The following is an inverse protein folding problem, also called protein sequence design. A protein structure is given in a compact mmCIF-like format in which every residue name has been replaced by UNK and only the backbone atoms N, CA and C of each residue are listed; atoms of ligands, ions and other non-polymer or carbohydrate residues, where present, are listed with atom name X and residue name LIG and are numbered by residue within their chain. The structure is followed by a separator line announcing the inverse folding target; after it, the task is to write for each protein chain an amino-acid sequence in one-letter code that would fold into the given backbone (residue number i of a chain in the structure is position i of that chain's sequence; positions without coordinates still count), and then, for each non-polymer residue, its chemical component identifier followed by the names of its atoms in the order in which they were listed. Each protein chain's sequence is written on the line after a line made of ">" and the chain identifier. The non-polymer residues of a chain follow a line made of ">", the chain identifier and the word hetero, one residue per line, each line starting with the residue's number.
data_IF_229459645143
#
_entry.id   IF_229459645143
#
_cell.length_a   1.000
_cell.length_b   1.000
_cell.length_c   1.000
_cell.angle_alpha   90.00
_cell.angle_beta   90.00
_cell.angle_gamma   90.00
#
_symmetry.space_group_name_H-M   'P 1'
#
loop_
_entity.id
_entity.type
_entity.pdbx_description
1 polymer ?
#
# COMPACT_ATOMS: atom_id res chain seq x y z
N UNK A 1 -14.01 8.80 -17.94
CA UNK A 1 -14.05 9.99 -17.90
C UNK A 1 -13.08 10.28 -17.29
N UNK A 2 -11.82 11.48 -17.71
CA UNK A 2 -10.82 11.82 -17.10
C UNK A 2 -11.16 13.68 -16.80
N UNK A 3 -10.90 13.73 -15.38
CA UNK A 3 -11.21 15.09 -15.17
C UNK A 3 -9.83 16.32 -15.02
N UNK A 4 -9.87 17.28 -15.52
CA UNK A 4 -8.16 18.08 -14.35
C UNK A 4 -8.83 19.41 -13.60
N UNK A 5 -7.60 19.34 -12.52
CA UNK A 5 -8.30 20.56 -12.22
C UNK A 5 -7.22 21.94 -12.14
N UNK A 6 -7.34 23.20 -11.71
CA UNK A 6 -6.40 23.48 -11.47
C UNK A 6 -5.62 23.56 -10.18
N UNK A 7 -4.09 23.67 -9.81
CA UNK A 7 -3.12 23.39 -9.46
C UNK A 7 -3.09 24.25 -8.30
N UNK A 8 -3.35 25.54 -8.84
CA UNK A 8 -3.57 26.67 -8.00
C UNK A 8 -4.49 26.35 -6.76
N UNK A 9 -5.44 26.45 -7.03
CA UNK A 9 -6.45 26.11 -6.44
C UNK A 9 -6.73 24.53 -5.48
N UNK A 10 -5.57 23.82 -5.92
CA UNK A 10 -5.71 22.14 -5.51
C UNK A 10 -4.46 22.62 -4.49
N UNK A 11 -3.38 23.58 -4.81
CA UNK A 11 -2.28 23.41 -3.32
C UNK A 11 -2.77 24.71 -2.20
N UNK A 12 -3.45 25.82 -2.90
CA UNK A 12 -4.23 26.54 -1.48
C UNK A 12 -5.35 25.72 -0.61
N UNK A 13 -5.51 24.80 -1.02
CA UNK A 13 -6.93 23.55 -0.54
C UNK A 13 -5.58 22.10 0.50
N UNK A 14 -5.29 21.92 -0.48
CA UNK A 14 -4.30 21.19 0.24
C UNK A 14 -3.51 20.26 -0.56
N UNK A 15 -1.98 21.52 0.06
CA UNK A 15 -0.61 21.19 -0.45
C UNK A 15 0.01 20.00 -0.43
N UNK A 16 -0.31 19.23 0.71
CA UNK A 16 0.35 18.02 1.15
C UNK A 16 0.29 16.70 -0.18
N UNK A 17 -1.46 17.06 0.11
CA UNK A 17 -1.45 15.91 -0.94
C UNK A 17 -0.78 16.31 -2.71
N UNK A 18 -0.86 17.29 -3.01
CA UNK A 18 -0.23 17.73 -4.14
C UNK A 18 1.71 17.24 -4.00
N UNK A 19 1.93 17.53 -3.05
CA UNK A 19 3.42 17.41 -2.97
C UNK A 19 3.33 15.19 -2.46
N UNK A 20 2.31 14.67 -1.75
CA UNK A 20 2.25 13.11 -2.03
C UNK A 20 2.31 12.50 -3.87
N UNK A 21 1.19 13.39 -4.50
CA UNK A 21 1.10 12.79 -5.79
C UNK A 21 2.16 12.94 -6.72
N UNK A 22 3.41 14.05 -6.39
CA UNK A 22 4.56 14.25 -7.14
C UNK A 22 5.61 13.06 -6.65
N UNK A 23 5.48 12.52 -5.36
CA UNK A 23 6.23 11.78 -5.07
C UNK A 23 6.11 10.57 -5.25
N UNK A 24 5.03 10.09 -5.55
CA UNK A 24 4.53 8.68 -6.04
C UNK A 24 4.54 8.58 -7.62
N UNK A 25 4.50 10.15 -8.39
CA UNK A 25 4.77 9.86 -9.58
C UNK A 25 6.35 9.92 -10.02
N UNK A 26 6.71 10.26 -9.11
CA UNK A 26 8.09 10.65 -9.45
C UNK A 26 8.67 8.55 -8.96
N UNK A 27 8.12 8.13 -8.03
CA UNK A 27 8.33 6.70 -7.68
C UNK A 27 7.89 5.63 -8.98
N UNK A 28 7.03 5.97 -9.49
CA UNK A 28 6.51 5.18 -10.29
C UNK A 28 7.54 5.58 -11.73
N UNK A 29 7.96 7.14 -12.02
CA UNK A 29 8.94 6.24 -13.35
C UNK A 29 10.23 6.03 -12.72
N UNK A 30 10.68 6.26 -11.55
CA UNK A 30 11.84 5.79 -11.37
C UNK A 30 11.99 4.06 -11.19
N UNK A 31 10.97 3.57 -10.78
CA UNK A 31 10.62 1.92 -10.27
C UNK A 31 10.47 1.42 -12.21
N UNK A 32 9.64 2.22 -12.97
CA UNK A 32 9.64 2.18 -14.10
C UNK A 32 10.81 2.27 -14.95
N UNK A 33 11.99 3.08 -14.93
CA UNK A 33 13.28 2.71 -15.55
C UNK A 33 14.29 2.10 -15.01
N UNK A 34 14.10 1.77 -13.28
CA UNK A 34 15.03 0.96 -13.23
C UNK A 34 14.51 -0.56 -13.15
N UNK A 35 13.43 -0.82 -13.62
CA UNK A 35 12.56 -2.12 -13.99
C UNK A 35 13.31 -2.39 -15.76
N UNK A 36 13.58 -0.90 -16.70
CA UNK A 36 13.68 -1.78 -17.81
C UNK A 36 15.26 -1.86 -17.69
N UNK A 37 16.09 -1.10 -16.83
CA UNK A 37 17.22 -0.96 -16.90
C UNK A 37 17.64 -2.43 -16.26
N UNK A 38 17.16 -3.26 -15.90
CA UNK A 38 17.85 -3.86 -14.94
C UNK A 38 17.42 -5.22 -16.02
N UNK A 39 16.16 -5.25 -16.51
CA UNK A 39 15.59 -5.72 -17.77
C UNK A 39 15.19 -7.21 -17.64
N UNK A 40 15.04 -8.57 -18.17
CA UNK A 40 14.38 -9.78 -18.08
C UNK A 40 13.29 -9.57 -17.21
N UNK A 41 12.18 -10.18 -16.83
CA UNK A 41 10.90 -10.24 -15.88
C UNK A 41 10.82 -8.94 -15.39
N UNK A 42 11.44 -7.69 -15.14
CA UNK A 42 11.56 -6.29 -14.09
C UNK A 42 9.86 -5.62 -14.53
N UNK A 43 10.37 -5.38 -16.28
CA UNK A 43 9.24 -4.57 -17.11
C UNK A 43 7.70 -5.13 -16.89
N UNK A 44 7.87 -6.64 -16.57
CA UNK A 44 6.69 -7.10 -16.92
C UNK A 44 6.21 -7.23 -15.18
N UNK A 45 7.11 -7.16 -14.12
CA UNK A 45 6.42 -6.68 -12.95
C UNK A 45 6.34 -5.77 -12.64
N UNK A 46 6.34 -4.79 -12.59
CA UNK A 46 6.27 -3.53 -12.89
C UNK A 46 4.88 -3.11 -13.60
N UNK A 47 5.25 -3.45 -14.69
CA UNK A 47 3.28 -3.29 -15.47
C UNK A 47 2.32 -4.25 -14.80
N UNK A 48 2.76 -5.48 -14.15
CA UNK A 48 2.02 -6.55 -13.59
C UNK A 48 1.57 -5.62 -12.12
N UNK A 49 2.45 -4.81 -11.39
CA UNK A 49 2.04 -4.00 -10.23
C UNK A 49 0.88 -2.66 -10.42
N UNK A 50 1.09 -2.30 -11.71
CA UNK A 50 0.43 -1.50 -12.19
C UNK A 50 -1.66 -1.46 -12.06
N UNK A 51 -1.28 -3.21 -12.85
CA UNK A 51 -2.42 -3.83 -13.38
C UNK A 51 -3.23 -4.30 -12.29
N UNK A 52 -2.22 -4.88 -11.47
CA UNK A 52 -3.18 -5.44 -10.05
C UNK A 52 -3.75 -4.55 -9.22
N UNK A 53 -2.60 -2.94 -9.34
CA UNK A 53 -3.68 -2.27 -8.48
C UNK A 53 -4.87 -1.34 -8.65
N UNK A 54 -4.86 -1.15 -10.29
CA UNK A 54 -5.85 -1.01 -11.10
C UNK A 54 -7.23 -1.75 -10.91
N UNK A 55 -7.00 -2.91 -10.96
CA UNK A 55 -8.14 -3.77 -10.30
C UNK A 55 -8.69 -4.33 -8.87
N UNK A 56 -7.41 -3.74 -8.20
CA UNK A 56 -7.56 -4.19 -6.44
C UNK A 56 -8.19 -2.74 -6.28
N UNK A 57 -8.40 -1.67 -6.38
CA UNK A 57 -8.40 -0.33 -5.94
C UNK A 57 -10.01 -0.06 -6.66
N UNK A 58 -10.04 -0.81 -7.60
CA UNK A 58 -11.75 -0.70 -8.50
C UNK A 58 -12.45 -1.93 -8.67
N UNK A 59 -12.24 -2.80 -8.41
CA UNK A 59 -12.93 -4.38 -8.01
C UNK A 59 -14.25 -4.26 -7.35
N UNK A 60 -14.09 -3.45 -6.27
CA UNK A 60 -15.35 -3.46 -5.40
C UNK A 60 -16.51 -2.23 -5.68
N UNK A 61 -15.70 -1.25 -6.37
CA UNK A 61 -16.77 -0.37 -6.63
C UNK A 61 -17.94 -0.93 -7.67
N UNK A 62 -16.96 -1.64 -8.74
CA UNK A 62 -17.95 -1.93 -10.18
C UNK A 62 -18.32 -2.95 -10.25
N UNK A 63 -17.91 -4.25 -9.31
CA UNK A 63 -18.32 -5.35 -8.90
C UNK A 63 -19.57 -5.35 -7.99
N UNK A 64 -19.05 -4.51 -6.87
CA UNK A 64 -20.58 -4.75 -5.65
C UNK A 64 -20.10 -3.58 -5.20
N UNK A 65 -20.71 -2.40 -5.27
CA UNK A 65 -20.53 -0.80 -4.87
C UNK A 65 -21.05 -0.74 -4.02
N UNK A 66 -21.34 -1.97 -2.82
CA UNK A 66 -21.83 -1.31 -1.44
C UNK A 66 -20.65 -1.86 -0.80
N UNK A 67 -18.98 -2.68 -1.03
CA UNK A 67 -18.37 -2.56 -0.69
C UNK A 67 -17.32 -1.43 -0.79
N UNK A 68 -17.63 -0.58 -1.54
CA UNK A 68 -16.92 0.64 -1.64
C UNK A 68 -16.75 0.96 0.10
N UNK A 69 -15.50 1.58 0.21
CA UNK A 69 -15.41 2.16 1.88
C UNK A 69 -14.05 3.17 1.81
N UNK A 70 -13.80 3.44 0.89
CA UNK A 70 -12.70 4.90 0.69
C UNK A 70 -12.92 5.98 -0.16
N UNK A 71 -12.48 7.24 0.01
CA UNK A 71 -12.66 8.18 -0.97
C UNK A 71 -11.48 9.11 -0.88
N UNK A 72 -10.91 9.20 -2.18
CA UNK A 72 -10.09 10.34 -2.13
C UNK A 72 -10.33 11.64 -2.83
N UNK A 73 -9.89 12.61 -1.66
CA UNK A 73 -9.80 14.04 -2.35
C UNK A 73 -9.53 14.08 -3.97
N UNK A 74 -9.14 15.26 -4.49
CA UNK A 74 -9.22 15.81 -5.57
C UNK A 74 -8.06 16.19 -5.82
N UNK A 75 -7.52 15.83 -7.56
CA UNK A 75 -6.05 15.98 -7.43
C UNK A 75 -6.03 16.29 -9.03
N UNK A 76 -5.09 16.95 -9.58
CA UNK A 76 -5.05 17.37 -11.09
C UNK A 76 -5.25 16.71 -12.04
N UNK A 77 -5.22 15.37 -11.90
CA UNK A 77 -4.99 14.61 -12.92
C UNK A 77 -5.95 13.31 -11.68
N UNK A 78 -7.14 13.03 -12.81
CA UNK A 78 -8.30 12.06 -11.82
C UNK A 78 -9.07 11.55 -12.56
N UNK A 79 -8.84 10.17 -12.18
CA UNK A 79 -9.70 9.06 -13.73
C UNK A 79 -10.98 8.81 -13.09
N UNK A 80 -11.59 7.70 -13.70
CA UNK A 80 -13.04 7.05 -13.18
C UNK A 80 -14.32 8.08 -12.88
N UNK A 81 -14.17 9.38 -13.40
CA UNK A 81 -15.46 10.18 -12.85
C UNK A 81 -15.03 10.62 -11.23
N UNK A 82 -13.68 10.95 -11.33
CA UNK A 82 -13.06 11.43 -9.90
C UNK A 82 -12.85 10.76 -8.96
N UNK A 83 -12.78 9.54 -8.84
CA UNK A 83 -12.50 7.93 -8.13
C UNK A 83 -11.30 7.97 -8.31
N UNK A 84 -10.46 7.74 -9.58
CA UNK A 84 -8.90 7.30 -9.66
C UNK A 84 -8.38 8.62 -9.46
N UNK A 85 -7.36 8.66 -8.21
CA UNK A 85 -5.92 9.85 -8.77
C UNK A 85 -5.17 9.20 -9.88
N UNK A 86 -4.35 9.70 -10.60
CA UNK A 86 -3.23 9.41 -11.41
C UNK A 86 -2.24 8.67 -10.71
N UNK A 87 -1.90 9.05 -9.14
CA UNK A 87 -0.76 8.55 -8.71
C UNK A 87 -1.31 7.51 -7.71
N UNK A 88 -2.17 7.02 -7.75
CA UNK A 88 -3.10 5.77 -7.11
C UNK A 88 -2.51 4.51 -7.88
N UNK A 89 -1.82 4.89 -9.85
CA UNK A 89 -1.69 4.38 -10.19
C UNK A 89 -0.16 3.52 -10.12
N UNK A 90 0.36 4.49 -10.00
CA UNK A 90 2.17 4.70 -9.55
C UNK A 90 1.82 4.56 -7.75
N UNK A 91 1.21 4.21 -6.95
CA UNK A 91 0.99 3.48 -5.71
C UNK A 91 1.69 2.42 -5.42
N UNK A 92 1.26 1.77 -6.37
CA UNK A 92 1.37 -0.14 -6.59
C UNK A 92 2.75 -0.49 -7.09
N UNK A 93 3.46 -0.03 -7.70
CA UNK A 93 4.63 0.33 -8.26
C UNK A 93 5.70 0.77 -7.58
N UNK A 94 5.44 1.81 -6.61
CA UNK A 94 5.93 2.34 -5.33
C UNK A 94 6.47 1.41 -3.92
N UNK A 95 5.09 0.56 -3.90
CA UNK A 95 5.34 -0.34 -2.83
C UNK A 95 5.77 -1.85 -2.87
N UNK A 96 4.98 -2.47 -4.08
CA UNK A 96 5.16 -3.59 -4.49
C UNK A 96 6.66 -3.96 -5.46
N UNK A 97 7.24 -3.37 -5.99
CA UNK A 97 8.40 -3.17 -6.85
C UNK A 97 9.82 -2.96 -5.96
N UNK A 98 8.76 -2.14 -5.25
CA UNK A 98 10.50 -1.41 -3.68
C UNK A 98 11.16 -3.15 -3.04
N UNK A 99 9.71 -3.15 -2.58
CA UNK A 99 9.70 -4.37 -1.95
C UNK A 99 9.79 -5.78 -2.54
N UNK A 100 9.27 -6.18 -3.54
CA UNK A 100 10.22 -7.14 -4.46
C UNK A 100 12.00 -7.25 -4.89
N UNK A 101 12.07 -6.03 -5.12
CA UNK A 101 13.20 -6.11 -5.97
C UNK A 101 14.27 -5.78 -3.93
N UNK A 102 13.99 -5.12 -2.96
CA UNK A 102 15.01 -5.82 -1.72
C UNK A 102 15.27 -6.67 -1.63
N UNK A 103 14.00 -7.93 -1.56
CA UNK A 103 13.43 -8.85 -0.88
C UNK A 103 14.52 -9.93 -1.81
N UNK A 104 14.48 -9.22 -2.87
CA UNK A 104 14.98 -10.39 -4.25
C UNK A 104 16.56 -10.46 -3.72
N UNK A 105 17.28 -9.71 -3.31
CA UNK A 105 17.98 -9.91 -2.61
C UNK A 105 18.81 -10.84 -1.37
N UNK A 106 17.80 -10.92 -0.76
CA UNK A 106 17.86 -12.53 0.02
C UNK A 106 17.99 -13.42 -0.47
N UNK A 107 17.63 -14.21 -1.82
CA UNK A 107 17.14 -15.03 -2.36
C UNK A 107 16.56 -16.27 -1.66
N UNK A 108 15.41 -15.93 -1.00
CA UNK A 108 14.68 -16.48 0.46
C UNK A 108 13.89 -17.52 -0.68
N UNK A 109 13.82 -18.93 0.09
CA UNK A 109 12.86 -19.74 -0.61
C UNK A 109 11.59 -19.40 -0.85
N UNK A 110 11.40 -20.28 -2.65
CA UNK A 110 9.81 -19.81 -2.39
C UNK A 110 8.58 -19.67 -1.46
N UNK A 111 9.15 -20.94 -0.34
CA UNK A 111 7.51 -20.39 0.09
C UNK A 111 7.80 -19.58 1.22
N UNK A 112 8.81 -18.55 1.07
CA UNK A 112 8.98 -17.34 2.34
C UNK A 112 9.15 -16.31 1.64
N UNK A 113 10.09 -15.80 0.24
CA UNK A 113 10.06 -14.81 -0.74
C UNK A 113 8.18 -14.16 -0.79
N UNK A 114 7.53 -14.41 -0.90
CA UNK A 114 6.10 -14.11 -1.48
C UNK A 114 5.28 -13.35 -0.09
N UNK A 115 5.92 -13.92 1.24
CA UNK A 115 5.50 -13.02 2.40
C UNK A 115 7.20 -12.39 3.13
N UNK A 116 7.70 -12.27 2.66
CA UNK A 116 8.30 -11.20 2.78
C UNK A 116 8.47 -10.05 2.07
N UNK A 117 7.95 -9.78 0.72
CA UNK A 117 7.55 -8.88 -0.09
C UNK A 117 6.42 -8.13 0.61
N UNK A 118 5.11 -9.41 1.15
CA UNK A 118 3.55 -9.20 1.57
C UNK A 118 4.35 -7.46 2.99
N UNK A 119 5.36 -8.53 3.56
CA UNK A 119 5.64 -7.71 4.90
C UNK A 119 6.52 -6.50 4.48
N UNK A 120 7.51 -6.04 3.88
CA UNK A 120 8.21 -5.30 3.30
C UNK A 120 7.07 -4.39 2.69
N UNK A 121 6.01 -4.42 1.63
CA UNK A 121 5.19 -3.59 1.04
C UNK A 121 4.41 -2.99 1.93
N UNK A 122 4.11 -3.10 3.11
CA UNK A 122 3.78 -2.73 4.62
C UNK A 122 4.62 -1.73 4.84
N UNK A 123 6.03 -2.21 4.81
CA UNK A 123 6.90 -1.51 5.63
C UNK A 123 6.79 -0.02 5.00
N UNK A 124 6.97 -0.46 3.66
CA UNK A 124 6.52 1.07 2.85
C UNK A 124 5.03 2.05 2.79
N UNK A 125 4.89 1.46 2.94
CA UNK A 125 2.90 2.01 2.88
C UNK A 125 2.86 2.33 4.07
N UNK A 126 2.61 1.93 5.57
CA UNK A 126 2.55 2.57 6.76
C UNK A 126 2.65 4.04 6.75
N UNK A 127 3.60 4.72 6.53
CA UNK A 127 3.41 6.22 6.37
C UNK A 127 2.78 7.28 5.65
N UNK A 128 2.56 6.61 4.66
CA UNK A 128 1.44 7.11 3.45
C UNK A 128 0.06 7.10 4.67
N UNK A 129 -0.19 5.88 4.47
CA UNK A 129 -1.19 5.60 5.25
C UNK A 129 -1.64 6.28 6.31
N UNK A 130 -0.83 6.31 7.62
CA UNK A 130 -1.24 7.13 8.98
C UNK A 130 -1.29 8.97 8.28
N UNK A 131 -0.02 9.29 7.68
CA UNK A 131 -0.34 10.37 7.31
C UNK A 131 -1.75 10.61 6.61
N UNK A 132 -1.19 10.20 5.17
CA UNK A 132 -2.27 10.66 4.77
C UNK A 132 -3.89 10.89 4.85
N UNK A 133 -4.25 9.65 5.91
CA UNK A 133 -5.68 9.99 6.48
C UNK A 133 -5.78 11.42 7.05
N UNK A 134 -4.89 11.18 8.09
CA UNK A 134 -4.91 12.61 8.45
C UNK A 134 -4.40 13.89 8.44
N UNK A 135 -4.25 13.94 7.01
CA UNK A 135 -4.11 15.35 6.41
C UNK A 135 -5.47 15.53 5.38
N UNK A 136 -6.39 14.30 5.02
CA UNK A 136 -7.78 14.23 4.58
C UNK A 136 -7.43 14.11 3.37
N UNK A 137 -6.29 13.17 2.51
CA UNK A 137 -5.90 13.02 1.17
C UNK A 137 -7.54 11.95 0.77
N UNK A 138 -7.57 11.17 1.63
CA UNK A 138 -8.97 10.32 1.59
C UNK A 138 -9.22 9.72 3.08
N UNK A 139 -10.79 9.64 3.01
CA UNK A 139 -11.43 9.18 4.02
C UNK A 139 -11.65 7.35 3.60
N UNK A 140 -12.16 6.93 5.08
CA UNK A 140 -12.34 5.81 4.69
C UNK A 140 -14.22 5.44 4.97
N UNK A 141 -15.11 4.30 5.17
CA UNK A 141 -16.03 4.44 5.27
C UNK A 141 -16.04 4.42 6.85
N UNK A 142 -17.08 5.31 7.81
CA UNK A 142 -17.14 5.20 8.92
C UNK A 142 -17.63 4.14 9.69
N UNK A 143 -18.78 3.38 9.48
CA UNK A 143 -19.39 1.85 10.05
C UNK A 143 -19.42 0.68 9.20
N UNK A 144 -18.30 0.53 8.37
CA UNK A 144 -17.69 -0.52 8.12
C UNK A 144 -17.36 -1.96 9.34
N UNK A 145 -17.41 -2.93 9.16
CA UNK A 145 -17.23 -3.97 9.76
C UNK A 145 -15.76 -4.52 9.60
N UNK A 146 -15.51 -4.42 8.41
CA UNK A 146 -14.62 -4.82 8.06
C UNK A 146 -13.22 -3.84 7.77
N UNK A 147 -13.38 -2.76 8.44
CA UNK A 147 -12.25 -1.41 8.71
C UNK A 147 -12.75 -0.20 9.90
N UNK A 148 -13.81 -1.00 10.65
CA UNK A 148 -13.79 -0.08 12.03
C UNK A 148 -12.84 0.10 12.97
N UNK A 149 -11.92 -1.37 13.18
CA UNK A 149 -11.10 -1.38 14.26
C UNK A 149 -9.73 -0.19 13.75
N UNK A 150 -9.11 0.66 14.07
CA UNK A 150 -8.16 1.74 13.48
C UNK A 150 -7.22 1.77 14.11
N UNK A 151 -6.10 2.08 13.80
CA UNK A 151 -4.73 2.70 14.33
C UNK A 151 -4.02 3.95 13.78
N UNK A 152 -4.16 5.25 14.19
CA UNK A 152 -4.20 6.37 13.60
C UNK A 152 -5.22 6.73 13.01
N UNK A 153 -6.55 6.52 12.68
CA UNK A 153 -7.73 6.65 11.79
C UNK A 153 -7.59 5.54 10.88
N UNK A 154 -6.38 4.93 10.47
CA UNK A 154 -6.16 3.74 9.39
C UNK A 154 -6.66 2.24 9.80
N UNK A 155 -7.47 1.70 8.87
CA UNK A 155 -8.11 0.28 9.16
C UNK A 155 -7.04 -0.66 9.88
N UNK A 156 -7.12 -1.49 10.93
CA UNK A 156 -6.01 -2.59 10.68
C UNK A 156 -5.75 -3.53 9.56
N UNK A 157 -7.27 -3.45 8.92
CA UNK A 157 -7.62 -4.47 7.80
C UNK A 157 -6.76 -3.59 6.69
N UNK A 158 -6.51 -2.42 6.18
CA UNK A 158 -5.17 -1.58 5.31
C UNK A 158 -3.93 -2.51 5.44
N UNK A 159 -3.46 -3.02 6.18
CA UNK A 159 -2.22 -3.30 6.49
C UNK A 159 -2.27 -4.98 5.98
N UNK A 160 -3.28 -5.47 6.08
CA UNK A 160 -3.71 -7.14 6.23
C UNK A 160 -4.11 -7.33 4.77
N UNK A 161 -4.51 -6.12 4.25
CA UNK A 161 -4.87 -6.37 2.57
C UNK A 161 -3.92 -6.00 1.79
N UNK A 162 -2.75 -5.29 1.94
CA UNK A 162 -1.66 -4.84 1.16
C UNK A 162 -0.32 -5.69 2.01
N UNK A 163 -0.58 -7.04 2.74
CA UNK A 163 0.15 -7.45 3.05
C UNK A 163 0.00 -8.73 2.33
N UNK A 164 -1.68 -9.44 2.58
CA UNK A 164 -1.17 -10.54 1.32
C UNK A 164 -1.89 -10.57 0.39
N UNK A 165 -2.18 -9.20 -0.84
CA UNK A 165 -2.46 -9.33 -1.73
C UNK A 165 -1.30 -8.84 -2.26
N UNK A 166 -0.08 -7.93 -1.99
CA UNK A 166 1.06 -8.15 -2.20
C UNK A 166 1.57 -9.74 -2.54
N UNK A 167 1.76 -10.12 -1.44
CA UNK A 167 1.90 -11.79 -1.39
C UNK A 167 1.25 -12.77 -2.26
N UNK A 168 -0.18 -12.81 -2.70
CA UNK A 168 -0.51 -13.03 -3.30
C UNK A 168 0.05 -12.93 -4.85
N UNK A 169 0.06 -11.58 -5.05
CA UNK A 169 0.42 -11.02 -6.50
C UNK A 169 1.70 -11.64 -6.93
N UNK A 170 2.98 -11.57 -5.77
CA UNK A 170 4.02 -12.03 -6.18
C UNK A 170 4.06 -13.47 -6.38
N UNK A 171 3.07 -14.17 -5.58
CA UNK A 171 3.67 -15.58 -5.86
C UNK A 171 3.06 -15.85 -7.10
N UNK A 172 1.65 -15.78 -7.51
CA UNK A 172 1.17 -16.14 -8.82
C UNK A 172 1.77 -15.63 -10.15
N UNK A 173 2.77 -14.22 -9.89
CA UNK A 173 3.39 -14.10 -10.67
C UNK A 173 5.05 -14.94 -10.99
N UNK A 174 5.21 -15.02 -9.98
CA UNK A 174 6.29 -16.35 -10.28
C UNK A 174 5.96 -18.18 -10.52
N UNK A 175 4.86 -18.46 -9.91
CA UNK A 175 4.14 -19.53 -9.94
C UNK A 175 3.88 -20.12 -10.94
N UNK A 176 2.73 -18.48 -12.14
CA UNK A 176 2.25 -18.98 -13.27
C UNK A 176 3.47 -19.31 -14.33
N UNK A 177 4.64 -18.33 -14.23
CA UNK A 177 5.68 -18.62 -15.13
C UNK A 177 6.07 -19.82 -14.81
N UNK A 178 6.47 -20.60 -13.67
CA UNK A 178 6.91 -22.07 -13.40
C UNK A 178 6.15 -23.05 -13.96
N UNK A 179 4.80 -22.72 -14.35
CA UNK A 179 4.28 -23.58 -14.46
C UNK A 179 4.35 -23.41 -16.00
N UNK A 180 4.37 -22.50 -17.06
CA UNK A 180 4.23 -22.46 -18.16
C UNK A 180 5.69 -22.96 -18.76
N UNK A 181 6.93 -22.27 -17.92
CA UNK A 181 8.50 -22.44 -18.33
C UNK A 181 9.51 -22.65 -17.05
N UNK A 182 9.22 -23.91 -16.58
CA UNK A 182 10.02 -24.54 -15.24
C UNK A 182 11.31 -24.58 -15.20
N UNK A 183 12.22 -24.62 -16.57
CA UNK A 183 13.29 -24.44 -16.44
C UNK A 183 14.14 -23.25 -16.78
N UNK A 184 13.59 -22.14 -16.37
CA UNK A 184 13.90 -20.70 -16.40
C UNK A 184 14.31 -19.81 -15.46
N UNK A 185 15.17 -19.46 -14.94
CA UNK A 185 15.20 -18.69 -13.59
C UNK A 185 14.14 -17.79 -13.54
N UNK A 186 14.28 -17.18 -12.04
CA UNK A 186 13.52 -16.63 -11.98
C UNK A 186 13.08 -15.27 -12.23
N UNK A 187 14.19 -13.97 -12.36
CA UNK A 187 14.31 -13.13 -12.69
C UNK A 187 14.14 -12.96 -14.55
N UNK A 188 15.09 -14.19 -15.13
CA UNK A 188 15.10 -13.82 -16.52
C UNK A 188 13.99 -14.23 -17.02
N UNK A 189 13.59 -13.81 -18.64
CA UNK A 189 12.76 -13.45 -19.12
C UNK A 189 12.38 -15.04 -20.06
N UNK A 190 11.47 -15.40 -20.07
CA UNK A 190 10.67 -16.25 -20.63
C UNK A 190 10.02 -15.50 -22.08
N UNK A 191 9.46 -16.86 -22.84
CA UNK A 191 9.10 -16.15 -24.54
C UNK A 191 7.92 -14.89 -23.79
N UNK A 192 7.61 -13.97 -24.46
CA UNK A 192 6.81 -12.83 -24.37
C UNK A 192 5.31 -13.23 -24.18
N UNK A 193 5.16 -14.28 -24.64
CA UNK A 193 3.56 -14.88 -24.81
C UNK A 193 3.42 -15.57 -22.48
N UNK A 194 4.41 -16.38 -22.40
CA UNK A 194 4.71 -16.81 -20.96
C UNK A 194 4.59 -15.82 -19.58
N UNK A 195 5.30 -14.55 -20.30
CA UNK A 195 5.55 -13.43 -19.23
C UNK A 195 4.18 -12.75 -19.54
N UNK A 196 3.26 -12.30 -20.62
CA UNK A 196 2.22 -11.54 -20.48
C UNK A 196 1.13 -12.56 -19.69
N UNK A 197 0.97 -13.54 -19.83
CA UNK A 197 0.34 -15.04 -19.12
C UNK A 197 0.40 -14.29 -17.64
N UNK A 198 1.66 -14.95 -17.48
CA UNK A 198 2.04 -14.69 -15.59
C UNK A 198 1.32 -13.57 -15.26
N UNK A 199 1.97 -12.72 -16.19
CA UNK A 199 1.53 -10.66 -15.92
C UNK A 199 -0.27 -10.82 -15.51
N UNK A 200 -1.06 -11.32 -16.18
CA UNK A 200 -2.22 -11.18 -16.95
C UNK A 200 -3.04 -12.12 -15.62
N UNK A 201 -2.47 -12.93 -14.89
CA UNK A 201 -2.68 -14.12 -13.98
C UNK A 201 -2.60 -13.14 -12.43
N UNK A 202 -1.03 -12.90 -12.27
CA UNK A 202 -1.07 -12.43 -11.15
C UNK A 202 -1.96 -11.14 -10.61
N UNK A 203 -1.98 -10.72 -11.54
CA UNK A 203 -3.12 -8.87 -11.61
C UNK A 203 -4.49 -9.56 -11.55
N UNK A 204 -4.96 -10.47 -11.89
CA UNK A 204 -6.47 -10.92 -11.18
C UNK A 204 -6.42 -11.71 -10.30
N UNK A 205 -5.77 -12.55 -9.97
CA UNK A 205 -5.71 -13.38 -8.96
C UNK A 205 -4.62 -12.34 -7.33
N UNK A 206 -4.05 -11.56 -7.69
CA UNK A 206 -3.54 -11.04 -6.87
C UNK A 206 -4.40 -10.80 -5.13
N UNK A 207 -5.49 -10.27 -5.59
CA UNK A 207 -6.33 -9.71 -4.98
C UNK A 207 -7.78 -10.89 -4.33
N UNK A 208 -7.85 -11.91 -4.92
CA UNK A 208 -8.90 -13.08 -4.61
C UNK A 208 -8.02 -13.81 -3.59
N UNK A 209 -6.61 -14.29 -4.16
CA UNK A 209 -5.93 -15.05 -3.40
C UNK A 209 -5.55 -14.82 -1.84
N UNK A 210 -5.15 -12.68 -2.06
CA UNK A 210 -4.94 -12.52 -1.00
C UNK A 210 -6.66 -12.38 0.14
N UNK A 211 -7.22 -12.22 -0.17
CA UNK A 211 -8.45 -12.43 0.65
C UNK A 211 -8.59 -13.64 0.71
N UNK A 212 -8.10 -14.88 0.61
CA UNK A 212 -7.88 -16.04 1.00
C UNK A 212 -7.35 -16.49 2.13
N UNK A 213 -6.59 -15.58 1.99
CA UNK A 213 -5.50 -15.54 3.23
C UNK A 213 -5.95 -14.81 4.48
N UNK A 214 -6.47 -13.54 4.51
CA UNK A 214 -7.14 -13.10 5.35
C UNK A 214 -8.38 -13.18 5.79
N UNK A 215 -9.31 -14.31 4.86
CA UNK A 215 -10.80 -14.74 5.34
C UNK A 215 -10.83 -15.91 6.84
N UNK A 216 -9.99 -16.51 6.58
CA UNK A 216 -10.35 -17.56 7.52
C UNK A 216 -8.96 -17.46 8.69
N UNK A 217 -8.58 -16.09 8.53
CA UNK A 217 -8.63 -15.82 9.99
C UNK A 217 -9.14 -14.97 10.29
N UNK A 218 -9.18 -13.47 9.70
CA UNK A 218 -9.74 -12.38 10.23
C UNK A 218 -11.34 -13.26 10.55
N UNK A 219 -12.46 -13.35 9.85
CA UNK A 219 -13.76 -13.74 9.73
C UNK A 219 -14.30 -14.53 11.18
N UNK A 220 -13.29 -15.31 11.05
CA UNK A 220 -13.79 -16.09 12.53
C UNK A 220 -13.29 -15.91 13.66
N UNK A 221 -12.13 -15.30 13.95
CA UNK A 221 -11.72 -14.33 15.47
C UNK A 221 -12.47 -13.33 15.20
N UNK A 222 -12.61 -12.22 14.51
CA UNK A 222 -12.91 -11.00 14.18
C UNK A 222 -14.58 -10.91 14.57
N UNK A 223 -15.17 -11.80 13.97
CA UNK A 223 -16.74 -11.44 13.38
C UNK A 223 -17.44 -12.75 14.33
N UNK A 224 -16.90 -13.73 14.33
CA UNK A 224 -17.65 -14.55 15.46
C UNK A 224 -17.33 -14.70 16.60
N UNK A 225 -15.46 -14.45 17.20
CA UNK A 225 -15.05 -14.45 18.84
C UNK A 225 -15.16 -13.13 19.16
N UNK A 226 -15.44 -12.16 18.08
CA UNK A 226 -15.59 -10.28 18.57
C UNK A 226 -14.14 -9.96 19.00
N UNK A 227 -12.67 -10.66 18.31
CA UNK A 227 -11.57 -10.12 18.79
C UNK A 227 -11.34 -9.24 18.12
N UNK A 228 -10.64 -8.10 18.33
CA UNK A 228 -10.14 -6.69 18.02
C UNK A 228 -9.43 -6.78 16.88
N UNK A 229 -9.42 -6.35 15.58
CA UNK A 229 -8.53 -6.77 14.47
C UNK A 229 -7.06 -6.57 14.56
N UNK A 230 -6.46 -5.74 15.21
CA UNK A 230 -5.23 -5.40 16.07
C UNK A 230 -4.98 -7.00 16.18
N UNK A 231 -4.80 -7.69 17.46
CA UNK A 231 -5.13 -8.80 17.52
C UNK A 231 -5.15 -9.65 16.62
N UNK A 232 -6.06 -9.67 15.41
CA UNK A 232 -6.05 -10.46 14.05
C UNK A 232 -4.61 -9.93 12.94
N UNK A 233 -4.31 -8.79 12.96
CA UNK A 233 -3.13 -8.64 12.33
C UNK A 233 -2.00 -8.61 12.78
N UNK A 234 -1.43 -8.51 14.07
CA UNK A 234 -0.55 -9.39 14.95
C UNK A 234 -0.41 -10.56 15.02
N UNK A 235 -1.44 -11.32 14.52
CA UNK A 235 -1.30 -13.27 14.29
C UNK A 235 -0.70 -13.28 12.91
N UNK A 236 -1.14 -12.76 11.64
CA UNK A 236 -0.86 -12.99 10.51
C UNK A 236 0.39 -12.39 10.57
N UNK A 237 1.27 -11.17 11.02
CA UNK A 237 2.46 -10.73 11.05
C UNK A 237 3.27 -11.74 11.20
N UNK A 238 2.72 -12.18 12.67
CA UNK A 238 3.67 -13.33 12.90
C UNK A 238 3.86 -14.22 12.51
N UNK A 239 3.04 -15.08 12.04
CA UNK A 239 2.70 -16.25 10.78
C UNK A 239 3.77 -16.07 9.83
N UNK A 240 3.48 -14.99 9.31
CA UNK A 240 4.36 -14.39 8.05
C UNK A 240 5.80 -13.97 8.77
N UNK A 241 6.12 -13.62 9.47
CA UNK A 241 7.40 -13.04 10.45
C UNK A 241 8.29 -14.81 10.63
N UNK A 242 7.27 -15.81 11.16
CA UNK A 242 7.60 -16.87 11.30
C UNK A 242 8.59 -17.52 10.37
N UNK A 243 7.53 -17.63 9.18
CA UNK A 243 7.95 -17.98 7.75
C UNK A 243 9.25 -17.40 6.96
N UNK A 244 9.10 -15.97 6.72
CA UNK A 244 10.22 -15.67 6.98
C UNK A 244 11.35 -15.70 7.31
N UNK A 245 11.66 -15.62 8.92
CA UNK A 245 12.56 -16.13 9.72
C UNK A 245 13.36 -17.90 9.73
N UNK A 246 12.36 -18.85 9.26
CA UNK A 246 12.85 -19.84 8.95
C UNK A 246 13.06 -20.23 7.57
N UNK A 247 13.06 -19.22 6.59
CA UNK A 247 13.53 -18.74 5.13
C UNK A 247 14.95 -18.47 5.20
N UNK A 248 15.12 -17.31 5.99
CA UNK A 248 16.25 -16.56 6.73
C UNK A 248 17.26 -17.71 7.21
N UNK A 249 16.91 -18.34 7.73
CA UNK A 249 17.44 -19.39 8.69
C UNK A 249 18.19 -20.45 8.17
N UNK A 250 17.41 -20.92 6.42
CA UNK A 250 18.00 -21.77 5.77
C UNK A 250 18.78 -22.09 5.08
N UNK A 251 19.63 -22.87 4.43
CA UNK A 251 20.39 -22.66 3.75
C UNK A 251 19.90 -22.12 2.45
N UNK A 252 20.86 -21.15 1.94
CA UNK A 252 20.49 -20.63 0.77
C UNK A 252 21.59 -19.95 0.40
N UNK A 253 21.99 -19.58 -0.96
CA UNK A 253 22.65 -18.92 -1.77
C UNK A 253 23.25 -17.47 -1.32
N UNK A 254 23.47 -16.46 -0.96
CA UNK A 254 23.87 -15.16 -0.86
C UNK A 254 24.06 -14.64 -1.99
N UNK A 255 23.19 -13.73 -3.01
CA UNK A 255 23.59 -12.80 -3.46
C UNK A 255 24.87 -12.28 -4.12
N UNK A 256 25.44 -12.26 -5.42
CA UNK A 256 27.25 -11.69 -5.57
C UNK A 256 27.07 -10.82 -6.24
N UNK A 257 25.49 -10.07 -6.72
CA UNK A 257 24.96 -8.81 -7.53
C UNK A 257 25.32 -7.94 -6.85
N UNK A 258 26.41 -6.63 -7.09
CA UNK A 258 26.46 -5.74 -6.69
C UNK A 258 25.60 -4.98 -7.30
N UNK A 259 25.53 -3.41 -6.15
CA UNK A 259 24.47 -2.75 -6.45
C UNK A 259 25.19 -1.83 -7.13
N UNK A 260 24.15 -1.43 -8.53
CA UNK A 260 24.59 -0.53 -9.64
C UNK A 260 24.02 1.13 -9.23
N UNK A 261 24.47 1.97 -9.94
CA UNK A 261 24.01 3.57 -9.37
C UNK A 261 22.39 3.61 -10.03
N UNK A 262 21.68 2.56 -10.75
CA UNK A 262 19.89 2.74 -10.65
C UNK A 262 19.53 2.32 -9.02
N UNK A 263 20.17 1.34 -8.84
CA UNK A 263 19.61 0.76 -7.00
C UNK A 263 19.76 1.56 -6.57
N UNK A 264 20.91 2.47 -6.47
CA UNK A 264 21.02 3.61 -5.33
C UNK A 264 19.86 5.24 -5.70
N UNK A 265 19.42 5.45 -6.93
CA UNK A 265 18.60 6.06 -7.28
C UNK A 265 17.12 5.22 -6.44
N UNK A 266 16.92 4.04 -6.51
CA UNK A 266 15.53 3.51 -6.08
C UNK A 266 15.75 3.49 -4.41
N UNK A 267 16.66 3.46 -4.12
CA UNK A 267 16.61 3.93 -2.42
C UNK A 267 16.56 4.81 -2.25
N UNK A 268 17.03 6.24 -3.03
CA UNK A 268 17.32 7.76 -2.72
C UNK A 268 15.48 7.91 -2.65
N UNK A 269 14.63 7.31 -3.80
CA UNK A 269 13.42 7.69 -3.83
C UNK A 269 12.73 7.19 -2.76
N UNK A 270 13.25 5.99 -1.96
CA UNK A 270 12.60 5.63 -0.93
C UNK A 270 12.86 6.34 0.22
N UNK A 271 13.95 6.57 0.25
CA UNK A 271 14.17 7.98 1.49
C UNK A 271 13.85 9.06 1.53
N UNK A 272 13.59 9.55 0.39
CA UNK A 272 12.59 10.80 0.00
C UNK A 272 10.88 10.50 0.18
N UNK A 273 10.76 9.28 -0.26
CA UNK A 273 9.14 8.93 0.66
C UNK A 273 8.86 8.82 2.13
N UNK A 274 10.17 8.38 2.60
CA UNK A 274 10.22 8.08 4.29
C UNK A 274 10.16 10.00 5.09
N UNK A 275 11.26 10.29 4.10
CA UNK A 275 11.22 11.72 4.44
C UNK A 275 10.03 13.00 4.50
N UNK A 276 9.19 12.61 3.58
CA UNK A 276 8.16 13.49 3.22
C UNK A 276 7.31 13.51 4.27
N UNK A 277 6.55 12.04 4.08
CA UNK A 277 5.63 11.81 5.61
C UNK A 277 6.41 12.52 7.09
N UNK A 278 7.31 12.35 6.85
CA UNK A 278 8.01 12.76 8.53
C UNK A 278 7.92 14.16 8.21
N UNK A 279 7.81 14.97 7.17
CA UNK A 279 8.18 16.21 6.95
C UNK A 279 6.85 16.92 7.08
N UNK A 280 5.75 16.37 6.45
CA UNK A 280 4.03 16.52 6.97
C UNK A 280 4.14 16.78 8.33
N UNK A 281 4.13 15.59 9.08
CA UNK A 281 3.81 15.80 10.43
C UNK A 281 4.72 16.49 11.40
N UNK A 282 6.13 17.14 10.75
CA UNK A 282 6.64 18.16 11.81
C UNK A 282 6.19 19.67 11.36
N UNK A 283 6.17 19.85 10.18
CA UNK A 283 5.85 21.02 9.56
C UNK A 283 4.51 21.39 9.24
N UNK A 284 3.40 20.27 8.92
CA UNK A 284 2.25 20.49 8.39
C UNK A 284 1.22 20.75 9.37
N UNK A 285 -0.12 21.36 8.91
CA UNK A 285 -0.81 21.57 9.94
C UNK A 285 -1.80 21.09 9.37
N UNK A 286 -2.14 19.69 9.58
CA UNK A 286 -3.97 18.94 9.10
C UNK A 286 -5.11 19.69 9.07
N UNK A 287 -5.11 20.84 9.93
CA UNK A 287 -6.59 21.85 9.88
C UNK A 287 -6.79 22.71 9.44
N UNK A 288 -5.64 22.75 8.14
CA UNK A 288 -5.40 23.54 7.39
C UNK A 288 -5.84 23.32 5.71
N UNK A 289 -5.88 21.76 6.09
CA UNK A 289 -6.34 21.07 4.79
C UNK A 289 -7.44 20.82 4.35
N UNK A 290 -8.24 21.03 3.25
CA UNK A 290 -10.04 21.24 2.72
C UNK A 290 -9.95 20.32 1.57
N UNK A 291 -10.47 19.15 2.05
CA UNK A 291 -10.68 18.76 0.55
C UNK A 291 -12.29 18.65 0.52
N UNK A 292 -11.88 18.98 -0.52
CA UNK A 292 -13.83 18.92 -1.64
C UNK A 292 -13.15 18.15 -2.68
N UNK A 293 -14.44 16.80 -2.54
CA UNK A 293 -14.30 16.59 -3.82
C UNK A 293 -15.49 15.61 -3.39
N UNK A 294 -15.49 14.35 -4.28
CA UNK A 294 -16.33 13.20 -3.89
C UNK A 294 -15.84 12.52 -2.65
N UNK A 295 -16.93 12.38 -1.28
CA UNK A 295 -16.89 11.52 -0.64
C UNK A 295 -18.05 10.53 -0.42
N UNK A 296 -18.05 10.07 0.83
CA UNK A 296 -18.75 9.32 1.00
C UNK A 296 -20.60 9.65 1.05
N UNK A 297 -21.49 8.71 0.21
CA UNK A 297 -22.68 9.54 -0.17
C UNK A 297 -23.51 10.02 0.98
N UNK A 298 -24.32 11.27 1.34
CA UNK A 298 -24.73 11.63 2.79
C UNK A 298 -26.28 11.04 3.05
N UNK A 299 -26.79 10.84 3.60
CA UNK A 299 -28.18 10.09 3.80
C UNK A 299 -28.54 9.83 4.79
N UNK A 300 -30.25 9.64 5.21
CA UNK A 300 -30.81 8.71 5.94
C UNK A 300 -29.91 7.70 7.40
N UNK A 301 -29.25 8.25 8.44
CA UNK A 301 -28.66 7.92 9.14
C UNK A 301 -29.04 6.49 10.06
N UNK A 302 -30.50 5.90 9.49
CA UNK A 302 -31.04 4.75 9.70
C UNK A 302 -30.88 3.59 8.51
N UNK A 303 -30.80 4.02 7.46
CA UNK A 303 -30.40 3.32 6.41
C UNK A 303 -29.21 2.11 6.21
N UNK A 304 -29.23 0.89 6.29
CA UNK A 304 -27.90 -0.20 6.05
C UNK A 304 -28.00 -1.25 5.07
N UNK A 305 -26.42 -1.06 4.97
CA UNK A 305 -26.23 -2.19 3.37
C UNK A 305 -25.83 -3.34 3.97
N UNK A 306 -26.39 -4.55 3.37
CA UNK A 306 -25.73 -5.77 3.77
C UNK A 306 -24.41 -6.00 3.03
N UNK A 307 -23.50 -6.54 3.89
CA UNK A 307 -22.31 -7.28 3.07
C UNK A 307 -22.12 -8.75 3.41
N UNK A 308 -22.19 -9.40 2.51
CA UNK A 308 -22.21 -10.85 2.73
C UNK A 308 -20.88 -11.76 2.36
N UNK A 309 -20.04 -11.99 3.93
CA UNK A 309 -18.16 -12.55 3.08
C UNK A 309 -18.70 -13.69 2.23
N UNK A 310 -17.26 -14.11 2.25
CA UNK A 310 -16.91 -15.13 0.88
C UNK A 310 -17.41 -16.19 1.80
N UNK A 311 -17.81 -16.86 3.24
CA UNK A 311 -18.15 -17.36 3.81
C UNK A 311 -19.80 -17.57 4.01
N UNK A 312 -20.07 -16.71 3.29
CA UNK A 312 -22.32 -16.53 4.13
C UNK A 312 -22.34 -15.91 4.93
N UNK A 313 -21.36 -15.31 5.16
CA UNK A 313 -21.75 -14.59 6.59
C UNK A 313 -22.40 -12.95 6.24
N UNK A 314 -23.49 -12.57 6.80
CA UNK A 314 -23.99 -11.46 6.56
C UNK A 314 -23.78 -10.37 7.81
N UNK A 315 -23.26 -9.40 7.23
CA UNK A 315 -22.60 -8.15 8.12
C UNK A 315 -23.62 -7.00 8.04
N UNK A 316 -23.55 -5.90 8.80
CA UNK A 316 -24.19 -4.60 8.57
C UNK A 316 -23.27 -3.07 8.18
N UNK A 317 -23.83 -2.57 7.74
CA UNK A 317 -22.81 -1.12 7.67
C UNK A 317 -24.46 -0.63 7.49
N UNK A 318 -23.90 1.26 7.85
CA UNK A 318 -24.66 2.29 7.78
C UNK A 318 -24.62 2.35 5.86
N UNK A 319 -25.56 2.65 5.21
CA UNK A 319 -25.41 2.88 3.56
C UNK A 319 -25.02 4.01 2.92
N UNK A 320 -25.32 5.55 4.32
CA UNK A 320 -24.38 6.48 3.79
C UNK A 320 -24.45 7.10 4.93
N UNK A 321 -23.36 8.09 4.96
CA UNK A 321 -22.58 9.13 5.67
C UNK A 321 -23.72 9.64 7.13
N UNK A 322 -23.53 9.52 8.32
CA UNK A 322 -24.43 10.71 8.62
C UNK A 322 -23.48 11.21 9.58
N UNK A 323 -23.71 12.73 8.83
CA UNK A 323 -23.23 14.16 9.76
C UNK A 323 -23.65 14.51 10.73
N UNK A 324 -24.65 13.53 11.30
CA UNK A 324 -24.83 14.07 13.25
C UNK A 324 -24.80 12.91 14.12
N UNK A 325 -23.80 12.21 13.57
CA UNK A 325 -23.43 10.69 13.94
C UNK A 325 -22.65 10.04 13.74
N UNK A 326 -20.92 10.36 13.51
CA UNK A 326 -20.05 9.49 12.86
C UNK A 326 -18.81 9.71 13.94
N UNK A 327 -18.07 9.01 14.14
CA UNK A 327 -17.13 8.48 14.33
C UNK A 327 -15.63 8.84 13.62
N UNK A 328 -15.18 9.69 13.34
CA UNK A 328 -14.10 9.99 12.55
C UNK A 328 -13.68 11.06 12.91
N UNK A 329 -12.84 11.08 13.91
CA UNK A 329 -11.94 12.11 14.36
C UNK A 329 -10.48 13.03 13.43
N UNK A 330 -10.43 12.38 12.47
CA UNK A 330 -9.26 13.28 11.52
C UNK A 330 -10.01 14.47 10.60
N UNK A 331 -11.56 14.20 10.61
CA UNK A 331 -12.20 15.61 10.02
C UNK A 331 -13.40 15.71 10.41
N UNK A 332 -13.70 17.37 9.82
CA UNK A 332 -14.70 17.41 10.32
C UNK A 332 -15.20 18.82 9.09
N UNK A 333 -16.69 20.17 10.13
CA UNK A 333 -16.93 21.14 9.05
C UNK A 333 -16.13 21.87 9.56
N UNK A 334 -15.04 22.34 10.89
CA UNK A 334 -15.19 23.54 10.67
C UNK A 334 -14.58 25.02 9.70
N UNK A 335 -13.79 24.71 9.13
CA UNK A 335 -13.46 25.28 7.70
C UNK A 335 -14.80 26.12 6.96
N UNK A 336 -15.86 25.03 6.75
CA UNK A 336 -17.36 25.32 6.19
C UNK A 336 -18.21 26.48 7.13
N UNK A 337 -17.72 26.39 8.40
CA UNK A 337 -18.68 27.39 9.71
C UNK A 337 -19.33 26.14 10.25
N UNK A 338 -19.07 25.15 10.19
CA UNK A 338 -20.00 23.75 10.67
C UNK A 338 -21.08 23.57 9.94
N UNK A 339 -21.31 23.71 8.71
CA UNK A 339 -22.40 23.55 7.74
C UNK A 339 -22.27 21.71 6.84
N UNK A 340 -22.75 21.11 7.62
CA UNK A 340 -23.13 19.65 7.10
C UNK A 340 -23.63 19.79 6.10
N UNK A 341 -23.27 18.71 5.48
CA UNK A 341 -23.68 18.32 4.12
C UNK A 341 -25.40 17.57 3.76
N UNK A 342 -26.24 17.95 3.04
CA UNK A 342 -27.46 17.74 3.03
C UNK A 342 -27.56 16.35 2.09
N UNK A 343 -28.44 15.45 2.99
CA UNK A 343 -29.20 13.99 2.08
C UNK A 343 -29.12 14.36 0.66
N UNK A 344 -28.68 13.43 -0.18
CA UNK A 344 -28.21 13.46 -1.22
C UNK A 344 -26.75 13.50 -1.60
N UNK A 345 -26.18 14.40 -1.25
CA UNK A 345 -25.12 14.74 -1.46
C UNK A 345 -23.11 14.12 -1.49
N UNK A 346 -23.14 13.91 -2.65
CA UNK A 346 -21.58 13.07 -2.71
C UNK A 346 -20.62 13.68 -3.04
N UNK A 347 -20.72 15.08 -3.25
CA UNK A 347 -19.38 16.02 -3.37
C UNK A 347 -20.14 17.16 -2.39
N UNK A 348 -19.09 17.30 -1.42
CA UNK A 348 -18.65 18.59 -0.74
C UNK A 348 -17.57 18.80 0.34
N UNK A 349 -17.15 19.79 1.35
CA UNK A 349 -15.92 19.71 1.56
C UNK A 349 -16.15 19.04 2.66
N UNK A 350 -14.93 18.20 3.28
CA UNK A 350 -14.48 18.30 4.92
C UNK A 350 -13.12 18.57 4.86
N UNK A 351 -12.62 18.90 6.48
CA UNK A 351 -11.80 19.82 7.02
C UNK A 351 -11.04 19.02 7.87
N UNK A 352 -9.62 19.02 7.90
CA UNK A 352 -8.79 18.08 8.39
C UNK A 352 -9.09 18.59 10.18
N UNK A 353 -8.42 17.86 10.82
CA UNK A 353 -8.86 18.05 12.73
C UNK A 353 -7.38 18.18 12.69
N UNK A 354 -6.83 19.00 14.18
CA UNK A 354 -5.00 19.43 14.50
C UNK A 354 -5.35 17.71 15.01
N UNK A 355 -4.21 17.79 14.87
CA UNK A 355 -3.25 16.51 15.67
C UNK A 355 -3.73 16.58 17.23
N UNK A 356 -4.47 15.78 18.27
CA UNK A 356 -4.31 15.55 19.54
C UNK A 356 -3.11 15.54 20.12
N UNK A 357 -2.30 14.69 19.72
CA UNK A 357 -0.45 14.97 20.23
C UNK A 357 0.20 14.88 18.87
N UNK A 358 0.43 16.34 18.84
CA UNK A 358 1.74 16.08 17.47
C UNK A 358 2.88 15.21 17.82
N UNK A 359 3.38 15.62 19.22
CA UNK A 359 4.72 14.47 19.12
C UNK A 359 4.79 12.84 19.47
N UNK A 360 3.29 12.24 19.59
CA UNK A 360 3.14 10.97 19.22
C UNK A 360 3.62 10.56 17.61
N UNK A 361 2.98 11.44 16.62
CA UNK A 361 2.96 10.85 15.39
C UNK A 361 4.47 11.47 14.90
N UNK A 362 4.56 12.73 15.25
CA UNK A 362 6.71 12.69 15.14
C UNK A 362 7.00 11.00 15.50
N UNK A 363 6.94 10.54 16.51
CA UNK A 363 7.69 9.38 17.40
C UNK A 363 6.91 8.23 16.81
N UNK A 364 6.21 8.18 16.15
CA UNK A 364 5.23 7.03 15.14
C UNK A 364 6.67 6.79 13.82
N UNK A 365 6.30 8.07 13.22
CA UNK A 365 6.78 8.09 11.61
C UNK A 365 8.28 8.08 11.93
N UNK A 366 8.82 8.55 12.91
CA UNK A 366 10.12 8.44 13.14
C UNK A 366 10.92 7.18 13.29
N UNK A 367 10.38 6.46 14.38
CA UNK A 367 10.00 4.84 14.84
C UNK A 367 9.86 3.89 13.11
N UNK A 368 9.23 3.73 12.35
CA UNK A 368 8.70 3.57 11.27
C UNK A 368 10.14 3.40 10.34
N UNK A 369 10.65 5.03 10.27
CA UNK A 369 12.02 5.49 9.38
C UNK A 369 12.87 4.76 9.92
N UNK A 370 13.26 4.62 11.18
CA UNK A 370 14.38 3.87 12.08
C UNK A 370 14.47 2.48 11.35
N UNK A 371 13.20 1.42 11.64
CA UNK A 371 12.76 0.31 11.39
C UNK A 371 12.76 -0.01 10.09
N UNK A 372 12.28 1.22 8.86
CA UNK A 372 12.83 1.11 7.15
C UNK A 372 14.23 0.77 7.11
N UNK A 373 14.73 2.17 7.80
CA UNK A 373 16.14 2.17 7.45
C UNK A 373 17.07 0.99 7.56
N UNK A 374 16.63 0.46 8.98
CA UNK A 374 17.37 -0.93 9.69
C UNK A 374 17.17 -2.19 8.44
N UNK A 375 15.64 -2.49 8.64
CA UNK A 375 15.34 -3.57 7.16
C UNK A 375 16.16 -3.34 5.63
N UNK A 376 16.00 -2.30 5.13
CA UNK A 376 16.57 -1.83 3.95
C UNK A 376 17.91 -2.14 3.89
N UNK A 377 18.85 -1.50 4.82
CA UNK A 377 20.43 -1.82 5.17
C UNK A 377 20.15 -3.01 5.24
N UNK A 378 19.93 -4.14 5.69
CA UNK A 378 19.81 -5.67 6.18
C UNK A 378 20.07 -6.31 4.57
N UNK A 379 18.77 -5.95 4.05
CA UNK A 379 17.85 -6.60 2.62
C UNK A 379 19.36 -6.02 1.78
N UNK A 380 20.15 -4.65 1.33
CA UNK A 380 20.78 -4.44 0.63
C UNK A 380 22.30 -4.72 0.50
N UNK A 381 22.71 -4.39 2.00
CA UNK A 381 23.74 -4.33 2.45
C UNK A 381 24.64 -5.67 3.46
N UNK A 382 23.78 -6.18 4.05
CA UNK A 382 24.17 -6.80 4.86
C UNK A 382 24.40 -8.97 4.67
N UNK A 383 23.28 -8.90 3.18
CA UNK A 383 23.42 -9.81 2.38
C UNK A 383 23.92 -10.28 1.48
N UNK A 384 25.23 -9.11 1.15
CA UNK A 384 25.94 -9.03 0.12
C UNK A 384 27.32 -9.73 0.75
N UNK A 385 27.87 -11.22 0.49
CA UNK A 385 28.83 -11.90 0.55
C UNK A 385 30.07 -10.88 0.03
N UNK A 386 30.81 -10.20 1.41
CA UNK A 386 32.26 -9.98 1.20
C UNK A 386 33.07 -11.12 0.43
N UNK A 387 33.76 -10.44 -0.32
CA UNK A 387 34.85 -11.57 -1.05
C UNK A 387 35.66 -11.24 0.20
N UNK A 388 36.47 -12.29 0.53
CA UNK A 388 37.44 -12.69 0.81
C UNK A 388 38.46 -11.69 0.59
N UNK A 389 39.08 -10.76 1.36
CA UNK A 389 40.16 -9.87 1.01
C UNK A 389 41.47 -10.83 0.45
N UNK A 390 41.46 -11.11 -0.88
CA UNK A 390 42.79 -11.83 -1.10
C UNK A 390 43.86 -10.69 -0.46
N UNK A 391 44.89 -11.81 0.90
CA UNK A 391 45.57 -11.25 1.35
C UNK A 391 47.00 -11.25 -0.25
N UNK A 392 47.36 -9.84 -0.05
CA UNK A 392 48.58 -10.07 -0.94
C UNK A 392 49.61 -11.15 -1.04
N UNK A 393 49.92 -11.76 -1.28
CA UNK A 393 50.84 -12.56 -1.03
C UNK A 393 51.86 -11.70 -1.17
N UNK A 394 52.42 -11.11 0.23
CA UNK A 394 53.59 -10.85 0.02
C UNK A 394 54.89 -11.70 -0.59
N UNK A 395 54.95 -10.90 -1.63
CA UNK A 395 56.35 -11.77 -2.26
C UNK A 395 58.12 -11.33 -1.16
N UNK A 396 58.19 -12.66 -0.88
CA UNK A 396 59.24 -12.58 -0.42
C UNK A 396 60.59 -12.54 -1.22
N UNK A 397 61.50 -11.43 -0.86
CA UNK A 397 62.27 -11.37 -2.13
C UNK A 397 63.75 -12.41 -1.52
#
# INVERSE_FOLDING_TARGET
>A
MVQTRDVGQLWAAQPTYIISQVVYCLAGLVTLFHAFRKGGRWPYFWLGTVLHGLFTDNFWHFVLPEYDNFWHSQTPIILLGARLPLHIIFLYPAFIYHAAYAVSKLRLPRYAEPFAVGLVTVLVDIPYDIVAVKFVHWTWHDTDPNIYDRHYWVPWNSYYFHATFAASFFFFFHQSRRWFAPKIEQWTSATKSVEWKSLIISSLLGMPGGVLMFVPLYHPLHDVFKIHSEVTFFLLFAIFGAIVINGILSEREKTKEKLTAIDYVLLLQLAVHYAIYWLFVVFFDPEKERSLGLHEPVGPCNEVASLVTPFGQTLYKRKYFCPDDYDEGYFDFSCVGGRKPQNGATWYVICGTPFENRAEYITVISTIIIVAAGVFYGLYFKTLRQEPTQSKKIKTK
#
